data_IF_491703077157
#
_entry.id   IF_491703077157
#
_cell.length_a   1.000
_cell.length_b   1.000
_cell.length_c   1.000
_cell.angle_alpha   90.00
_cell.angle_beta   90.00
_cell.angle_gamma   90.00
#
_symmetry.space_group_name_H-M   'P 1'
#
loop_
_entity.id
_entity.type
_entity.pdbx_description
1 polymer ?
#
# COMPACT_ATOMS: atom_id res chain seq x y z
N UNK A 1 -16.63 -14.55 16.08
CA UNK A 1 -17.58 -14.44 14.74
C UNK A 1 -18.18 -13.62 14.52
N UNK A 2 -18.05 -12.58 13.72
CA UNK A 2 -18.85 -10.90 13.81
C UNK A 2 -20.45 -11.20 12.80
N UNK A 3 -20.65 -12.63 11.93
CA UNK A 3 -21.73 -12.54 11.80
C UNK A 3 -22.73 -13.20 13.19
N UNK A 4 -22.27 -13.88 13.73
CA UNK A 4 -23.10 -14.47 15.20
C UNK A 4 -23.04 -13.01 16.13
N UNK A 5 -21.84 -12.21 16.23
CA UNK A 5 -22.09 -11.16 16.46
C UNK A 5 -23.38 -9.75 16.20
N UNK A 6 -23.45 -10.05 14.84
CA UNK A 6 -24.28 -9.08 14.18
C UNK A 6 -26.00 -9.47 14.98
N UNK A 7 -26.25 -11.16 14.82
CA UNK A 7 -27.02 -11.90 15.04
C UNK A 7 -27.36 -11.35 16.56
N UNK A 8 -26.96 -11.75 17.41
CA UNK A 8 -26.81 -11.28 19.18
C UNK A 8 -27.05 -9.83 19.06
N UNK A 9 -26.60 -8.83 18.42
CA UNK A 9 -27.16 -7.63 19.02
C UNK A 9 -28.81 -7.40 18.12
N UNK A 10 -28.93 -7.88 16.81
CA UNK A 10 -30.44 -7.91 16.77
C UNK A 10 -31.14 -8.31 17.79
N UNK A 11 -30.76 -9.67 18.26
CA UNK A 11 -31.69 -10.47 19.52
C UNK A 11 -32.02 -9.67 20.51
N UNK A 12 -30.65 -8.58 20.98
CA UNK A 12 -30.79 -7.84 21.98
C UNK A 12 -31.53 -6.93 21.99
N UNK A 13 -31.50 -6.15 20.92
CA UNK A 13 -32.50 -4.52 20.01
C UNK A 13 -34.00 -4.85 20.42
N UNK A 14 -34.02 -6.12 20.02
CA UNK A 14 -35.57 -7.11 19.94
C UNK A 14 -35.85 -7.19 21.36
N UNK A 15 -35.17 -7.67 22.13
CA UNK A 15 -35.46 -7.63 23.86
C UNK A 15 -36.09 -6.63 24.44
N UNK A 16 -35.24 -5.75 24.32
CA UNK A 16 -35.32 -4.31 24.87
C UNK A 16 -36.23 -3.99 23.80
N UNK A 17 -37.64 -3.70 23.04
CA UNK A 17 -38.06 -3.12 22.45
C UNK A 17 -37.43 -2.01 21.44
N UNK A 18 -36.22 -1.92 21.14
CA UNK A 18 -35.34 -0.75 20.53
C UNK A 18 -35.27 -1.01 19.00
N UNK A 19 -35.45 -1.89 18.52
CA UNK A 19 -35.58 -2.41 16.88
C UNK A 19 -36.97 -1.80 16.73
N UNK A 20 -36.78 -1.42 15.42
CA UNK A 20 -38.18 -0.74 15.11
C UNK A 20 -38.48 -1.96 13.47
N UNK A 21 -37.65 -2.41 12.77
CA UNK A 21 -38.06 -2.94 11.76
C UNK A 21 -36.71 -4.09 11.03
N UNK A 22 -37.01 -4.49 10.48
CA UNK A 22 -35.95 -5.28 9.59
C UNK A 22 -36.09 -5.51 8.46
N UNK A 23 -35.46 -4.82 7.34
CA UNK A 23 -35.96 -5.02 5.92
C UNK A 23 -34.72 -5.70 4.87
N UNK A 24 -34.82 -6.69 3.96
CA UNK A 24 -33.70 -7.17 3.44
C UNK A 24 -32.91 -6.14 2.34
N UNK A 25 -32.19 -5.61 2.60
CA UNK A 25 -30.91 -5.05 1.71
C UNK A 25 -29.95 -5.33 1.08
N UNK A 26 -30.02 -5.24 -0.25
CA UNK A 26 -28.50 -5.68 -1.24
C UNK A 26 -27.28 -4.57 -0.98
N UNK A 27 -26.41 -4.99 -0.28
CA UNK A 27 -25.26 -4.19 -0.52
C UNK A 27 -24.26 -4.68 -1.16
N UNK A 28 -23.41 -3.64 -1.30
CA UNK A 28 -22.12 -3.89 -2.44
C UNK A 28 -21.05 -4.09 -1.50
N UNK A 29 -20.90 -4.94 -1.20
CA UNK A 29 -19.93 -5.47 0.20
C UNK A 29 -18.14 -5.98 -0.64
N UNK A 30 -17.55 -4.88 0.00
CA UNK A 30 -15.98 -5.34 -0.94
C UNK A 30 -15.31 -6.57 -0.21
N UNK A 31 -14.94 -7.15 -1.14
CA UNK A 31 -13.80 -8.66 -0.90
C UNK A 31 -12.50 -8.53 -1.73
N UNK A 32 -12.05 -9.28 -0.60
CA UNK A 32 -10.07 -8.94 -1.13
C UNK A 32 -10.24 -9.92 -1.90
N UNK A 33 -9.71 -9.23 -2.87
CA UNK A 33 -9.15 -9.69 -4.79
C UNK A 33 -8.91 -11.35 -4.68
N UNK A 34 -8.17 -11.58 -3.48
CA UNK A 34 -7.17 -13.44 -3.69
C UNK A 34 -7.90 -13.80 -2.41
N UNK A 35 -8.66 -14.14 -1.83
CA UNK A 35 -9.54 -14.53 -0.69
C UNK A 35 -11.14 -15.06 -1.16
N UNK A 36 -11.73 -13.32 -1.39
CA UNK A 36 -13.04 -13.63 -1.60
C UNK A 36 -13.44 -12.94 0.12
N UNK A 37 -13.06 -13.04 0.76
CA UNK A 37 -13.39 -12.62 2.02
C UNK A 37 -13.49 -11.42 2.50
N UNK A 38 -14.81 -10.67 3.02
CA UNK A 38 -15.29 -9.59 3.50
C UNK A 38 -14.13 -8.77 3.32
N UNK A 39 -13.98 -7.60 3.02
CA UNK A 39 -12.85 -6.81 3.70
C UNK A 39 -13.54 -5.90 4.77
N UNK A 40 -13.10 -5.67 5.86
CA UNK A 40 -12.84 -5.10 6.94
C UNK A 40 -11.94 -4.32 7.65
N UNK A 41 -12.89 -2.46 7.09
CA UNK A 41 -11.84 -1.42 7.61
C UNK A 41 -11.60 -1.17 8.84
N UNK A 42 -10.34 -1.23 9.45
CA UNK A 42 -9.37 -1.62 10.56
C UNK A 42 -8.70 0.00 10.79
N UNK A 43 -8.59 0.40 11.72
CA UNK A 43 -7.67 2.11 12.43
C UNK A 43 -6.56 0.71 12.78
N UNK A 44 -5.27 0.99 11.91
CA UNK A 44 -3.86 0.56 12.62
C UNK A 44 -2.61 2.18 12.04
N UNK A 45 -2.21 1.84 12.54
CA UNK A 45 -0.62 2.78 12.13
C UNK A 45 0.10 1.64 10.61
N UNK A 46 0.24 2.62 9.89
CA UNK A 46 0.75 1.84 8.25
C UNK A 46 1.27 3.06 7.61
N UNK A 47 2.33 2.74 6.75
CA UNK A 47 3.02 3.35 6.20
C UNK A 47 2.40 3.89 4.99
N UNK A 48 2.58 5.89 4.79
CA UNK A 48 1.69 5.60 3.54
C UNK A 48 2.62 6.77 2.58
N UNK A 49 2.64 6.96 1.63
CA UNK A 49 3.64 7.51 0.51
C UNK A 49 2.42 8.36 0.09
N UNK A 50 3.33 9.97 0.07
CA UNK A 50 2.02 10.99 -0.64
C UNK A 50 2.17 10.94 -1.66
N UNK A 51 1.22 10.51 -2.69
CA UNK A 51 1.20 10.12 -3.96
C UNK A 51 0.69 11.25 -4.82
N UNK A 52 0.53 12.40 -4.30
CA UNK A 52 -0.43 13.74 -4.44
C UNK A 52 0.89 14.32 -5.83
N UNK A 53 2.08 14.81 -4.96
CA UNK A 53 3.20 15.32 -5.88
C UNK A 53 3.90 13.91 -7.03
N UNK A 54 3.46 13.09 -6.66
CA UNK A 54 4.25 11.94 -8.04
C UNK A 54 3.02 11.78 -8.88
N UNK A 55 1.90 11.91 -8.91
CA UNK A 55 0.99 12.32 -9.65
C UNK A 55 1.04 13.21 -10.35
N UNK A 56 0.99 14.61 -9.85
CA UNK A 56 0.90 15.72 -10.36
C UNK A 56 2.27 16.08 -11.70
N UNK A 57 3.90 15.09 -11.16
CA UNK A 57 4.83 14.99 -12.04
C UNK A 57 4.60 13.66 -13.13
N UNK A 58 3.97 12.89 -12.75
CA UNK A 58 3.59 11.74 -14.05
C UNK A 58 2.76 12.38 -15.23
N UNK A 59 1.46 13.28 -14.53
CA UNK A 59 1.01 14.25 -15.40
C UNK A 59 1.43 15.04 -16.41
N UNK A 60 2.75 15.75 -15.74
CA UNK A 60 2.87 16.83 -16.13
C UNK A 60 4.08 16.17 -17.26
N UNK A 61 4.86 15.39 -17.59
CA UNK A 61 5.42 14.54 -18.44
C UNK A 61 5.13 13.87 -19.91
N UNK A 62 3.52 13.32 -19.05
CA UNK A 62 2.13 12.65 -20.10
C UNK A 62 2.19 13.70 -21.17
N UNK A 63 1.44 15.24 -20.57
CA UNK A 63 0.96 16.12 -21.66
C UNK A 63 2.12 17.18 -22.16
N UNK A 64 3.60 17.13 -21.89
CA UNK A 64 4.31 17.49 -22.43
C UNK A 64 4.85 17.05 -23.43
N UNK A 65 3.90 15.35 -23.57
CA UNK A 65 4.65 14.53 -24.85
C UNK A 65 5.20 13.80 -24.89
N UNK A 66 6.14 13.96 -23.36
CA UNK A 66 7.64 13.00 -23.52
C UNK A 66 7.00 11.39 -23.06
N UNK A 67 5.78 10.56 -22.84
CA UNK A 67 4.95 9.67 -22.82
C UNK A 67 3.89 10.10 -23.67
N UNK A 68 4.07 8.55 -24.69
CA UNK A 68 2.56 8.56 -25.51
C UNK A 68 2.12 7.33 -25.53
N UNK A 69 0.72 7.49 -25.63
CA UNK A 69 -0.24 6.02 -24.97
C UNK A 69 -0.50 5.75 -26.40
N UNK A 70 -0.91 4.27 -26.50
CA UNK A 70 -1.06 3.59 -27.66
C UNK A 70 -2.07 2.52 -27.20
N UNK A 71 -3.24 2.57 -27.18
CA UNK A 71 -3.91 3.47 -27.97
C UNK A 71 -4.25 4.65 -26.90
N UNK A 72 -4.16 5.51 -27.93
CA UNK A 72 -4.07 6.85 -27.39
C UNK A 72 -5.23 7.69 -26.57
N UNK A 73 -6.27 6.93 -26.40
CA UNK A 73 -7.68 7.05 -25.50
C UNK A 73 -7.40 6.74 -24.08
N UNK A 74 -6.24 5.72 -23.85
CA UNK A 74 -6.17 5.73 -22.49
C UNK A 74 -5.24 6.76 -21.73
N UNK A 75 -4.72 7.87 -22.46
CA UNK A 75 -4.72 9.19 -21.59
C UNK A 75 -5.53 9.62 -20.31
N UNK A 76 -7.38 9.64 -21.45
CA UNK A 76 -8.35 10.01 -20.74
C UNK A 76 -8.23 9.06 -18.72
N UNK A 77 -8.41 7.91 -18.92
CA UNK A 77 -8.43 7.40 -18.01
C UNK A 77 -7.32 7.30 -16.80
N UNK A 78 -6.17 7.35 -17.29
CA UNK A 78 -4.53 7.86 -16.73
C UNK A 78 -4.95 8.68 -15.97
N UNK A 79 -5.21 10.28 -16.40
CA UNK A 79 -5.71 11.67 -16.22
C UNK A 79 -6.84 11.76 -14.97
N UNK A 80 -7.87 11.03 -15.09
CA UNK A 80 -8.99 10.64 -14.49
C UNK A 80 -8.40 10.17 -13.12
N UNK A 81 -7.48 8.74 -13.20
CA UNK A 81 -7.24 8.32 -11.92
C UNK A 81 -5.98 9.10 -11.25
N UNK A 82 -4.74 9.43 -11.86
CA UNK A 82 -4.11 10.10 -11.12
C UNK A 82 -4.38 11.81 -10.82
N UNK A 83 -5.62 12.10 -11.13
CA UNK A 83 -6.74 13.46 -10.43
C UNK A 83 -7.22 13.35 -9.58
N UNK A 84 -7.24 11.98 -9.59
CA UNK A 84 -7.90 11.45 -7.53
C UNK A 84 -7.41 10.49 -6.95
N UNK A 85 -6.41 10.76 -7.11
CA UNK A 85 -5.03 9.66 -6.17
C UNK A 85 -5.46 10.00 -4.52
N UNK A 86 -5.41 9.00 -3.75
CA UNK A 86 -4.96 8.50 -2.39
C UNK A 86 -4.01 8.45 -2.07
N UNK A 87 -3.41 8.86 -0.48
CA UNK A 87 -1.79 8.29 -0.02
C UNK A 87 -2.12 6.38 -0.36
N UNK A 88 -1.11 6.55 -1.03
CA UNK A 88 -0.84 4.83 -0.96
C UNK A 88 -0.40 4.13 0.17
N UNK A 89 -0.95 3.21 0.76
CA UNK A 89 -0.63 2.36 1.84
C UNK A 89 0.15 1.47 1.15
N UNK A 90 1.92 1.88 1.46
CA UNK A 90 2.62 0.82 1.30
C UNK A 90 3.47 -0.34 2.25
N UNK A 91 2.74 0.07 3.49
CA UNK A 91 2.68 -1.46 4.59
C UNK A 91 2.16 -2.54 3.95
N UNK A 92 2.60 -3.92 4.59
CA UNK A 92 1.55 -5.00 4.62
C UNK A 92 2.20 -6.06 5.26
N UNK A 93 1.14 -6.52 6.20
CA UNK A 93 1.51 -7.69 7.42
C UNK A 93 1.40 -9.09 6.58
N UNK A 94 2.36 -9.15 5.67
CA UNK A 94 2.80 -10.51 5.29
C UNK A 94 4.16 -10.98 5.43
N UNK A 95 4.53 -12.14 5.80
CA UNK A 95 6.06 -12.85 5.65
C UNK A 95 6.56 -12.65 4.47
N UNK A 96 5.86 -12.41 2.90
CA UNK A 96 6.74 -12.23 2.03
C UNK A 96 6.96 -11.17 1.28
N UNK A 97 7.99 -10.26 1.59
CA UNK A 97 8.20 -9.28 0.88
C UNK A 97 9.33 -7.98 1.57
N UNK A 98 10.07 -7.43 0.89
CA UNK A 98 11.16 -6.46 1.58
C UNK A 98 10.85 -5.78 2.92
N UNK A 99 11.51 -5.82 3.90
CA UNK A 99 11.56 -5.65 5.34
C UNK A 99 11.35 -4.29 5.18
N UNK A 100 10.27 -3.53 5.66
CA UNK A 100 10.78 -1.68 5.87
C UNK A 100 11.72 -1.44 6.29
N UNK A 101 12.27 -0.49 5.88
CA UNK A 101 13.83 -0.13 6.65
C UNK A 101 13.08 0.90 7.50
N UNK A 102 12.34 0.72 8.79
CA UNK A 102 12.35 1.62 9.33
C UNK A 102 12.30 0.99 11.00
N UNK A 103 13.07 1.28 12.14
CA UNK A 103 13.12 0.96 13.26
C UNK A 103 12.83 1.54 14.59
N UNK A 104 12.45 1.03 15.38
CA UNK A 104 11.98 1.53 16.77
C UNK A 104 12.89 1.34 17.74
N UNK A 105 12.79 2.08 18.94
CA UNK A 105 13.11 2.23 20.14
C UNK A 105 11.57 1.80 21.00
N UNK A 106 12.60 1.40 22.22
CA UNK A 106 11.13 0.89 23.52
C UNK A 106 10.31 1.87 24.03
N UNK A 107 10.25 3.28 23.29
CA UNK A 107 9.36 4.22 23.50
C UNK A 107 8.28 4.58 22.56
N UNK A 108 8.64 3.81 21.14
CA UNK A 108 8.10 3.96 19.70
C UNK A 108 8.41 5.09 18.89
N UNK A 109 9.44 5.42 19.37
CA UNK A 109 10.55 6.21 18.65
C UNK A 109 10.79 5.83 17.03
N UNK A 110 10.22 6.32 15.88
CA UNK A 110 11.29 6.03 14.44
C UNK A 110 12.47 6.18 13.88
N UNK A 111 13.29 5.39 13.73
CA UNK A 111 14.47 5.58 12.84
C UNK A 111 14.37 5.08 11.50
N UNK A 112 14.62 5.68 10.22
CA UNK A 112 14.40 4.97 8.69
C UNK A 112 16.25 5.17 8.54
N UNK A 113 16.41 3.96 8.28
CA UNK A 113 18.27 4.07 7.49
C UNK A 113 18.45 3.00 6.65
N UNK A 114 19.20 2.51 5.75
CA UNK A 114 19.45 1.17 5.05
C UNK A 114 19.44 -0.21 5.39
N UNK A 115 20.31 0.27 6.75
CA UNK A 115 20.56 -0.99 7.59
C UNK A 115 20.11 -0.84 9.63
N UNK A 116 20.32 -1.69 10.37
CA UNK A 116 20.09 -1.84 11.30
C UNK A 116 21.14 -1.15 11.94
N UNK A 117 22.71 -1.24 11.48
CA UNK A 117 23.93 -0.81 12.04
C UNK A 117 23.41 0.93 11.91
N UNK A 118 23.13 1.47 11.14
CA UNK A 118 23.00 3.17 10.40
C UNK A 118 21.67 3.35 11.24
N UNK A 119 20.85 2.88 11.21
CA UNK A 119 19.65 3.11 12.66
C UNK A 119 20.04 2.94 13.70
N UNK A 120 21.16 2.52 14.57
CA UNK A 120 21.34 2.28 16.01
C UNK A 120 22.60 3.39 16.25
N UNK A 121 23.60 3.44 15.17
CA UNK A 121 23.99 4.77 14.85
C UNK A 121 23.53 5.92 15.07
N UNK A 122 22.44 6.50 14.46
CA UNK A 122 21.87 7.85 14.66
C UNK A 122 20.77 7.13 16.00
N UNK A 123 20.56 6.70 16.67
CA UNK A 123 19.45 6.34 17.88
C UNK A 123 20.23 6.39 19.00
N UNK A 124 21.54 6.03 19.17
CA UNK A 124 22.45 5.70 19.93
C UNK A 124 22.41 4.37 20.83
N UNK A 125 21.67 3.78 20.40
CA UNK A 125 20.77 2.56 20.97
C UNK A 125 20.48 1.18 20.16
N UNK A 126 20.29 0.21 20.60
CA UNK A 126 19.68 -1.04 19.64
C UNK A 126 17.86 -0.70 19.47
N UNK A 127 17.45 -1.19 18.04
CA UNK A 127 16.44 -0.77 17.93
C UNK A 127 15.91 -2.07 17.17
N UNK A 128 15.04 -2.45 16.93
CA UNK A 128 13.20 -2.97 16.39
C UNK A 128 13.34 -2.48 15.29
N UNK A 129 13.60 -3.73 14.24
CA UNK A 129 12.76 -3.42 12.75
C UNK A 129 11.89 -3.10 12.56
N UNK A 130 11.05 -2.51 11.90
CA UNK A 130 9.44 -2.53 11.70
C UNK A 130 8.96 -4.03 11.22
N UNK A 131 8.05 -5.23 11.72
CA UNK A 131 7.47 -6.22 11.18
C UNK A 131 6.69 -6.51 9.86
N UNK A 132 6.31 -5.22 9.53
CA UNK A 132 5.47 -5.00 8.15
C UNK A 132 7.07 -5.24 6.75
N UNK A 133 6.47 -5.54 5.27
CA UNK A 133 6.70 -5.68 4.29
C UNK A 133 6.84 -4.82 3.33
N UNK A 134 7.20 -4.41 2.62
CA UNK A 134 6.29 -3.34 1.44
C UNK A 134 5.51 -4.07 0.82
N UNK A 135 4.80 -3.51 -0.01
CA UNK A 135 4.02 -3.72 -1.00
C UNK A 135 4.23 -4.11 -2.62
N UNK A 136 4.13 -5.40 -2.99
CA UNK A 136 4.57 -5.95 -3.82
C UNK A 136 4.54 -5.01 -5.46
N UNK A 137 3.21 -3.94 -5.34
CA UNK A 137 3.47 -2.75 -6.17
C UNK A 137 4.88 -1.89 -6.54
N UNK A 138 5.36 -1.95 -4.91
CA UNK A 138 6.09 -0.91 -4.49
C UNK A 138 7.62 -1.42 -5.09
N UNK A 139 7.49 -2.62 -5.27
CA UNK A 139 9.35 -3.02 -5.45
C UNK A 139 8.98 -2.86 -7.78
N UNK A 140 7.93 -3.66 -7.79
CA UNK A 140 7.92 -3.19 -9.11
C UNK A 140 7.52 -2.34 -10.05
N UNK A 141 7.45 -0.98 -9.32
CA UNK A 141 7.53 0.40 -9.54
C UNK A 141 8.67 0.94 -9.63
N UNK A 142 9.87 -0.33 -9.05
CA UNK A 142 11.52 0.17 -9.01
C UNK A 142 12.18 -0.57 -10.55
N UNK A 143 11.48 -0.92 -11.29
CA UNK A 143 11.68 -2.46 -12.11
C UNK A 143 12.56 -1.54 -13.33
N UNK A 144 12.09 -0.27 -14.02
CA UNK A 144 13.29 0.17 -14.30
C UNK A 144 14.51 1.12 -14.16
N UNK A 145 14.02 0.92 -12.64
CA UNK A 145 15.83 1.01 -12.35
C UNK A 145 16.59 0.40 -11.67
N UNK A 146 16.02 -0.82 -11.35
CA UNK A 146 16.54 -1.97 -10.56
C UNK A 146 17.30 -2.63 -11.47
N UNK A 147 17.08 -3.03 -12.62
CA UNK A 147 17.23 -4.09 -13.69
C UNK A 147 18.65 -3.49 -14.65
N UNK A 148 18.88 -2.31 -14.03
CA UNK A 148 20.10 -1.26 -14.90
C UNK A 148 20.83 -1.00 -14.08
N UNK A 149 21.09 -1.73 -12.95
CA UNK A 149 22.30 -1.51 -11.59
C UNK A 149 22.05 -0.21 -10.58
N UNK A 150 21.24 0.35 -10.70
CA UNK A 150 20.40 0.91 -9.66
C UNK A 150 20.32 -0.15 -8.33
N UNK A 151 20.79 0.41 -7.39
CA UNK A 151 21.08 1.56 -6.79
C UNK A 151 22.69 2.28 -6.54
N UNK A 152 23.83 0.66 -7.26
CA UNK A 152 25.37 1.21 -7.18
C UNK A 152 25.93 1.59 -8.39
N UNK A 153 24.82 1.70 -9.43
CA UNK A 153 25.49 2.83 -10.86
C UNK A 153 26.16 1.77 -11.33
N UNK A 154 26.05 0.66 -11.52
CA UNK A 154 26.82 -0.16 -11.61
C UNK A 154 26.58 -0.69 -13.50
N UNK A 155 27.46 -0.13 -14.44
CA UNK A 155 27.14 0.28 -16.05
C UNK A 155 27.12 -1.00 -16.67
N UNK A 156 25.01 -1.32 -16.99
CA UNK A 156 24.57 -1.81 -17.95
C UNK A 156 25.19 -3.58 -17.98
N UNK A 157 24.61 -4.55 -17.38
CA UNK A 157 24.73 -5.69 -17.86
C UNK A 157 23.94 -5.80 -18.90
N UNK A 158 23.67 -6.07 -20.07
CA UNK A 158 22.56 -5.85 -21.22
C UNK A 158 21.82 -6.62 -21.07
N UNK A 159 20.36 -6.61 -21.82
CA UNK A 159 19.54 -8.01 -21.19
C UNK A 159 20.01 -9.14 -22.19
N UNK A 160 20.07 -10.32 -21.75
CA UNK A 160 20.63 -11.63 -22.46
C UNK A 160 19.25 -11.41 -23.61
N UNK A 161 19.62 -12.00 -24.96
CA UNK A 161 18.84 -11.92 -25.76
C UNK A 161 18.22 -13.58 -24.88
N UNK A 162 16.39 -13.04 -25.31
CA UNK A 162 15.65 -14.42 -24.80
C UNK A 162 16.00 -15.57 -26.02
N UNK A 163 16.19 -16.15 -25.82
CA UNK A 163 16.10 -17.76 -26.91
C UNK A 163 14.85 -17.90 -26.65
#
# INVERSE_FOLDING_TARGET
ERFRARQRLIDDLAARNLLAEVKPHTLMIPRGDRSGAVIEPMLSDQWFLDTERMGQEALRVVHEGQIRFVPGNWIHTYEHWLGNLQHWCISRQLWWGHRIPAWYDDAGQVYVAENQQEAERQAGKPLRQDDDVLDTWFSSALWPFSTLGWPTDTPGTAPVPAQ
#
